data_IF_619989637669
#
_entry.id   IF_619989637669
#
_cell.length_a   1.000
_cell.length_b   1.000
_cell.length_c   1.000
_cell.angle_alpha   90.00
_cell.angle_beta   90.00
_cell.angle_gamma   90.00
#
_symmetry.space_group_name_H-M   'P 1'
#
loop_
_entity.id
_entity.type
_entity.pdbx_description
1 polymer ?
#
# COMPACT_ATOMS: atom_id res chain seq x y z
N UNK A 1 -0.58 -7.76 10.15
CA UNK A 1 -1.78 -6.95 10.19
C UNK A 1 -2.53 -6.31 9.00
N UNK A 2 -3.75 -6.01 8.27
CA UNK A 2 -3.71 -5.41 7.61
C UNK A 2 -4.31 -4.20 8.54
N UNK A 3 -3.78 -2.89 8.05
CA UNK A 3 -3.74 -2.04 8.07
C UNK A 3 -4.40 -0.78 7.88
N UNK A 4 -5.73 -0.36 8.06
CA UNK A 4 -6.92 0.23 7.23
C UNK A 4 -7.45 -0.39 6.80
N UNK A 5 -7.45 -1.83 7.06
CA UNK A 5 -8.23 -2.79 6.39
C UNK A 5 -9.65 -2.60 6.16
N UNK A 6 -10.77 -1.64 6.86
CA UNK A 6 -12.24 -1.46 6.73
C UNK A 6 -12.09 -2.85 7.16
N UNK A 7 -12.93 -3.73 6.06
CA UNK A 7 -14.54 -4.98 6.25
C UNK A 7 -13.28 -6.14 5.68
N UNK A 8 -12.23 -5.79 5.57
CA UNK A 8 -11.10 -6.68 5.06
C UNK A 8 -11.57 -7.12 3.34
N UNK A 9 -12.23 -7.05 2.85
CA UNK A 9 -12.78 -7.02 1.74
C UNK A 9 -12.16 -6.78 0.21
N UNK A 10 -11.96 -7.68 -0.44
CA UNK A 10 -11.44 -6.65 -2.20
C UNK A 10 -12.29 -6.67 -3.13
N UNK A 11 -11.88 -6.10 -4.17
CA UNK A 11 -12.66 -6.06 -5.32
C UNK A 11 -13.55 -7.17 -6.14
N UNK A 12 -13.59 -8.86 -5.75
CA UNK A 12 -13.89 -10.09 -6.14
C UNK A 12 -14.14 -10.86 -5.07
N UNK A 13 -14.86 -10.02 -4.38
CA UNK A 13 -15.67 -10.41 -2.67
C UNK A 13 -15.12 -11.27 -2.35
N UNK A 14 -13.32 -11.87 -2.36
CA UNK A 14 -12.83 -11.91 -1.02
C UNK A 14 -12.46 -11.57 -0.08
N UNK A 15 -11.64 -12.11 0.95
CA UNK A 15 -11.02 -11.18 1.99
C UNK A 15 -9.71 -10.96 1.94
N UNK A 16 -8.86 -10.09 2.14
CA UNK A 16 -7.45 -10.10 2.42
C UNK A 16 -6.53 -11.00 3.14
N UNK A 17 -7.58 -11.28 4.58
CA UNK A 17 -6.85 -12.76 5.02
C UNK A 17 -6.47 -13.79 4.43
N UNK A 18 -7.22 -13.81 3.16
CA UNK A 18 -7.08 -15.09 2.09
C UNK A 18 -6.17 -15.24 1.52
N UNK A 19 -5.51 -13.97 1.22
CA UNK A 19 -3.92 -14.17 0.37
C UNK A 19 -3.01 -14.65 1.73
N UNK A 20 -3.27 -14.22 2.82
CA UNK A 20 -2.14 -14.78 3.93
C UNK A 20 -2.46 -16.60 4.49
N UNK A 21 -2.50 -17.23 3.87
CA UNK A 21 -2.95 -18.54 4.46
C UNK A 21 -2.14 -19.33 4.60
N UNK A 22 -0.79 -18.60 5.26
CA UNK A 22 -0.06 -19.46 6.62
C UNK A 22 0.21 -18.37 7.67
N UNK A 23 -0.77 -17.42 7.66
CA UNK A 23 -0.68 -16.63 9.15
C UNK A 23 -0.77 -17.51 10.36
N UNK A 24 -0.26 -17.25 11.61
CA UNK A 24 -1.25 -17.84 12.53
C UNK A 24 -2.24 -16.93 13.21
N UNK A 25 -1.40 -15.54 12.93
CA UNK A 25 -2.95 -14.78 13.64
C UNK A 25 -2.83 -13.31 12.73
N UNK A 26 -4.19 -13.04 12.32
CA UNK A 26 -4.78 -12.30 11.49
C UNK A 26 -5.18 -10.86 11.97
N UNK A 27 -4.62 -9.65 12.16
CA UNK A 27 -5.58 -8.52 13.07
C UNK A 27 -5.70 -7.65 11.62
N UNK A 28 -6.79 -6.48 12.41
CA UNK A 28 -7.21 -5.79 10.78
C UNK A 28 -6.69 -4.31 11.77
N UNK A 29 -6.91 -3.17 11.61
CA UNK A 29 -6.92 -2.16 12.22
C UNK A 29 -7.68 -0.70 11.29
N UNK A 30 -8.63 -0.02 11.58
CA UNK A 30 -8.77 0.89 11.29
C UNK A 30 -8.67 2.11 12.00
N UNK A 31 -8.98 3.31 11.24
CA UNK A 31 -8.74 4.28 12.22
C UNK A 31 -9.33 5.15 13.10
N UNK A 32 -10.92 4.54 13.33
CA UNK A 32 -11.59 5.15 13.79
C UNK A 32 -12.44 3.93 13.99
N UNK A 33 -14.10 4.20 15.19
CA UNK A 33 -14.67 2.81 14.54
C UNK A 33 -15.05 2.93 14.02
N UNK A 34 -15.74 1.42 13.07
CA UNK A 34 -16.17 1.34 11.64
C UNK A 34 -17.43 1.05 11.77
N UNK A 35 -18.35 0.59 10.83
CA UNK A 35 -19.04 0.13 10.75
C UNK A 35 -19.44 -1.23 11.52
N UNK A 36 -18.24 -1.91 11.36
CA UNK A 36 -18.60 -2.98 11.97
C UNK A 36 -18.21 -2.81 13.42
N UNK A 37 -18.20 -1.78 13.96
CA UNK A 37 -18.14 -1.71 15.68
C UNK A 37 -19.70 -1.07 16.02
N UNK A 38 -20.42 -1.13 15.49
CA UNK A 38 -21.88 -0.59 15.95
C UNK A 38 -22.16 -0.25 17.14
N UNK A 39 -21.27 -1.34 18.09
CA UNK A 39 -21.79 -1.26 19.38
C UNK A 39 -20.59 -1.03 20.59
N UNK A 40 -19.39 -0.23 19.96
CA UNK A 40 -18.33 0.46 20.81
C UNK A 40 -17.34 -0.62 21.06
N UNK A 41 -17.50 -1.90 20.61
CA UNK A 41 -16.33 -2.73 21.26
C UNK A 41 -15.49 -3.68 19.67
N UNK A 42 -14.42 -3.31 19.74
CA UNK A 42 -13.32 -3.62 19.01
C UNK A 42 -13.27 -5.31 19.19
N UNK A 43 -13.56 -6.29 18.16
CA UNK A 43 -13.38 -7.15 18.05
C UNK A 43 -11.64 -7.67 18.38
N UNK A 44 -11.71 -8.92 18.57
CA UNK A 44 -10.34 -8.92 19.51
C UNK A 44 -9.45 -9.32 18.81
N UNK A 45 -9.27 -9.43 17.55
CA UNK A 45 -8.22 -8.95 16.14
C UNK A 45 -8.52 -7.95 15.64
N UNK A 46 -9.02 -7.19 16.04
CA UNK A 46 -9.26 -5.90 15.89
C UNK A 46 -8.57 -4.46 16.79
N UNK A 47 -7.91 -3.54 15.84
CA UNK A 47 -7.45 -2.16 16.56
C UNK A 47 -7.70 -1.10 16.09
N UNK A 48 -7.65 0.03 16.70
CA UNK A 48 -7.88 1.31 16.01
C UNK A 48 -6.20 2.12 15.85
N UNK A 49 -6.28 1.99 15.05
CA UNK A 49 -4.67 3.32 14.65
C UNK A 49 -4.75 4.15 13.98
N UNK A 50 -5.05 5.40 14.12
CA UNK A 50 -4.54 6.33 12.97
C UNK A 50 -3.50 6.51 12.86
N UNK A 51 -2.97 6.32 11.55
CA UNK A 51 -1.31 6.58 10.98
C UNK A 51 -1.02 7.91 10.99
N UNK A 52 -1.55 9.33 11.50
CA UNK A 52 -1.42 10.73 11.59
C UNK A 52 -0.97 10.64 13.08
N UNK A 53 -1.33 9.73 13.65
CA UNK A 53 -0.78 9.84 15.17
C UNK A 53 0.42 9.11 15.73
N UNK A 54 0.81 10.03 16.94
CA UNK A 54 1.67 8.74 18.02
C UNK A 54 1.50 7.45 17.91
N UNK A 55 2.06 6.13 17.59
CA UNK A 55 1.53 4.73 18.28
C UNK A 55 1.70 4.73 19.20
N UNK A 56 1.21 4.39 20.33
CA UNK A 56 0.98 3.66 21.72
C UNK A 56 2.31 2.53 21.47
N UNK A 57 2.56 2.58 22.84
CA UNK A 57 4.13 1.47 22.61
C UNK A 57 4.15 0.12 22.43
N UNK A 58 2.86 0.04 23.39
CA UNK A 58 2.79 -1.46 23.09
C UNK A 58 2.30 -2.00 21.54
N UNK A 59 2.08 -1.52 20.56
CA UNK A 59 1.89 -1.44 18.78
C UNK A 59 3.70 -1.66 18.13
N UNK A 60 4.34 -0.79 18.57
CA UNK A 60 6.12 -0.76 18.36
C UNK A 60 6.67 -2.26 17.92
N UNK A 61 6.58 -2.69 16.94
CA UNK A 61 7.74 -3.99 16.08
C UNK A 61 6.64 -4.83 16.77
N UNK A 62 5.41 -5.14 16.96
CA UNK A 62 4.52 -6.06 17.36
C UNK A 62 3.84 -6.74 16.72
N UNK A 63 3.64 -6.17 14.76
CA UNK A 63 3.59 -7.55 14.18
C UNK A 63 4.10 -7.79 12.76
N UNK A 64 4.40 -9.11 12.76
CA UNK A 64 5.64 -9.60 11.90
C UNK A 64 5.41 -9.11 10.39
N UNK A 65 4.31 -8.98 10.13
CA UNK A 65 4.06 -8.71 8.54
C UNK A 65 2.92 -7.15 8.59
N UNK A 66 3.24 -6.57 8.04
CA UNK A 66 2.20 -5.09 8.24
C UNK A 66 2.00 -5.01 6.54
N UNK A 67 0.61 -4.76 6.50
CA UNK A 67 -0.07 -4.87 5.34
C UNK A 67 -0.83 -4.08 4.91
N UNK A 68 -0.34 -2.94 3.80
CA UNK A 68 -1.45 -1.94 3.43
C UNK A 68 -1.25 -1.35 2.02
N UNK A 69 -2.88 -1.77 2.24
CA UNK A 69 -3.21 -1.57 0.47
C UNK A 69 -4.60 -0.08 0.13
N UNK A 70 -3.85 1.03 -0.71
CA UNK A 70 -4.89 2.02 -0.71
C UNK A 70 -5.24 2.56 -0.01
N UNK A 71 -4.19 3.40 1.19
CA UNK A 71 -4.88 3.82 2.32
C UNK A 71 -4.17 5.25 2.23
N UNK A 72 -2.55 4.91 2.01
CA UNK A 72 -1.40 6.38 1.73
C UNK A 72 -1.91 7.46 1.24
N UNK A 73 -2.61 7.35 -0.11
CA UNK A 73 -3.11 8.15 -0.79
C UNK A 73 -4.06 9.10 -0.13
N UNK A 74 -4.07 9.04 0.91
CA UNK A 74 -5.69 9.44 1.41
C UNK A 74 -5.65 10.00 2.84
N UNK A 75 -3.73 9.90 3.29
CA UNK A 75 -3.17 10.86 4.30
C UNK A 75 -2.46 11.66 3.65
N UNK A 76 -2.69 12.84 4.53
CA UNK A 76 -1.78 14.10 4.02
C UNK A 76 -0.31 13.91 4.85
N UNK A 77 -0.10 13.21 6.28
CA UNK A 77 1.28 13.42 6.52
C UNK A 77 1.54 12.10 5.96
N UNK A 78 1.66 11.78 5.06
CA UNK A 78 2.37 10.69 4.24
C UNK A 78 3.75 10.10 4.52
N UNK A 79 4.55 10.92 5.32
CA UNK A 79 6.14 10.69 5.96
C UNK A 79 5.87 10.08 6.93
N UNK A 80 5.11 10.69 8.31
CA UNK A 80 4.24 10.11 9.20
C UNK A 80 3.74 8.78 9.46
N UNK A 81 3.00 8.75 8.74
CA UNK A 81 2.23 7.47 8.14
C UNK A 81 2.82 6.14 7.54
N UNK A 82 3.94 6.56 6.64
CA UNK A 82 4.76 5.65 6.41
C UNK A 82 5.67 4.90 7.24
N UNK A 83 6.18 5.87 8.06
CA UNK A 83 6.92 5.52 9.33
C UNK A 83 6.19 4.90 10.61
N UNK A 84 5.49 4.84 10.84
CA UNK A 84 3.88 4.71 11.53
C UNK A 84 3.73 2.95 10.83
N UNK A 85 3.61 2.87 9.95
CA UNK A 85 3.87 1.55 9.41
C UNK A 85 4.97 0.47 9.28
N UNK A 86 6.30 1.19 9.31
CA UNK A 86 7.24 0.56 9.87
C UNK A 86 7.37 0.03 11.31
N UNK A 87 6.72 0.80 11.96
CA UNK A 87 7.63 1.27 13.56
C UNK A 87 6.16 0.11 13.99
N UNK A 88 4.92 -0.46 13.53
CA UNK A 88 4.74 -1.49 13.76
C UNK A 88 4.79 -2.64 13.45
N UNK A 89 6.02 -2.82 12.35
CA UNK A 89 6.46 -4.21 11.62
C UNK A 89 7.67 -4.02 12.58
N UNK A 90 7.51 -5.38 12.99
CA UNK A 90 8.88 -5.99 13.17
C UNK A 90 9.60 -7.12 12.41
N UNK A 91 9.16 -7.14 10.89
CA UNK A 91 10.36 -7.45 10.62
C UNK A 91 9.78 -6.93 8.64
N UNK A 92 8.48 -7.31 8.35
CA UNK A 92 8.04 -6.86 6.40
C UNK A 92 7.12 -6.00 6.72
N UNK A 93 7.27 -5.04 5.68
CA UNK A 93 5.93 -4.20 5.49
C UNK A 93 5.51 -4.46 3.67
N UNK A 94 4.22 -4.19 3.74
CA UNK A 94 3.86 -4.90 2.44
C UNK A 94 2.37 -3.51 1.96
N UNK A 95 3.00 -2.69 0.86
CA UNK A 95 2.23 -1.63 0.53
C UNK A 95 1.27 -1.75 -0.41
N UNK A 96 0.41 -1.28 -1.26
CA UNK A 96 0.39 -1.35 -2.42
C UNK A 96 -0.58 0.32 -2.48
N UNK A 97 -0.19 0.73 -3.64
CA UNK A 97 -0.27 2.25 -3.45
C UNK A 97 -0.55 2.50 -5.04
N UNK A 98 -1.27 3.75 -5.21
CA UNK A 98 -1.96 4.23 -6.89
C UNK A 98 -0.68 5.48 -7.44
N UNK A 99 -0.27 4.82 -7.99
CA UNK A 99 0.40 5.26 -9.36
C UNK A 99 0.06 6.38 -10.19
N UNK A 100 -0.60 5.79 -11.11
CA UNK A 100 -1.70 6.22 -11.81
C UNK A 100 -3.34 6.01 -11.84
N UNK A 101 -4.08 6.91 -11.41
CA UNK A 101 -5.35 6.71 -11.15
C UNK A 101 -6.66 7.58 -10.89
N UNK A 102 -7.93 7.74 -11.37
CA UNK A 102 -8.51 9.07 -11.38
C UNK A 102 -8.16 9.74 -9.73
N UNK A 103 -8.58 10.80 -9.58
CA UNK A 103 -9.07 11.26 -8.66
C UNK A 103 -10.20 10.74 -7.85
N UNK A 104 -10.42 10.15 -6.85
CA UNK A 104 -11.20 10.20 -6.03
C UNK A 104 -11.55 10.06 -4.59
N UNK A 105 -12.43 11.42 -4.60
CA UNK A 105 -12.73 12.10 -2.80
C UNK A 105 -14.14 11.89 -2.52
N UNK A 106 -14.40 11.37 -1.19
CA UNK A 106 -15.99 10.93 -0.59
C UNK A 106 -16.36 12.29 0.48
N UNK A 107 -16.86 11.87 1.21
CA UNK A 107 -17.31 12.86 1.94
C UNK A 107 -16.67 12.35 3.05
N UNK A 108 -16.01 10.66 3.53
CA UNK A 108 -15.11 10.74 4.92
C UNK A 108 -13.71 10.95 4.71
N UNK A 109 -13.26 10.78 3.18
CA UNK A 109 -11.73 10.90 2.99
C UNK A 109 -11.46 11.79 1.80
N UNK A 110 -10.29 12.31 1.53
CA UNK A 110 -10.01 13.00 0.43
C UNK A 110 -8.66 12.40 -0.39
N UNK A 111 -8.28 12.54 -1.38
CA UNK A 111 -7.36 11.96 -2.69
C UNK A 111 -5.93 12.91 -2.56
N UNK A 112 -4.87 13.01 -1.81
CA UNK A 112 -3.61 13.66 -1.64
C UNK A 112 -2.46 13.02 -2.47
N UNK A 113 -2.36 12.14 -2.55
CA UNK A 113 -0.72 11.27 -3.46
C UNK A 113 -1.28 10.24 -4.15
N UNK A 114 -0.17 10.51 -5.56
CA UNK A 114 0.19 9.22 -6.20
C UNK A 114 1.76 9.15 -6.15
N UNK A 115 1.95 7.61 -6.25
CA UNK A 115 3.69 7.28 -5.49
C UNK A 115 4.17 6.82 -7.13
N UNK A 116 5.02 7.42 -7.11
CA UNK A 116 6.33 6.63 -7.88
C UNK A 116 7.08 5.65 -7.14
N UNK A 117 7.65 4.55 -8.02
CA UNK A 117 8.68 3.37 -7.51
C UNK A 117 9.69 4.17 -6.58
N UNK A 118 10.22 4.89 -7.05
CA UNK A 118 11.53 5.90 -6.48
C UNK A 118 11.08 6.39 -5.29
N UNK A 119 10.03 6.88 -5.27
CA UNK A 119 9.79 7.12 -3.62
C UNK A 119 9.00 6.64 -2.51
N UNK A 120 8.68 5.25 -3.26
CA UNK A 120 8.44 4.34 -2.44
C UNK A 120 9.36 3.50 -2.07
N UNK A 121 10.52 3.63 -2.65
CA UNK A 121 12.19 2.98 -2.74
C UNK A 121 12.05 4.06 -1.23
N UNK A 122 12.58 5.36 -2.04
CA UNK A 122 12.95 6.22 -0.55
C UNK A 122 12.51 6.31 0.79
N UNK A 123 11.45 6.11 0.63
CA UNK A 123 10.28 5.88 2.03
C UNK A 123 10.81 4.94 2.98
N UNK A 124 11.18 4.08 2.38
CA UNK A 124 11.63 2.78 2.70
C UNK A 124 12.93 2.82 3.31
N UNK A 125 14.05 2.84 2.52
CA UNK A 125 15.27 3.81 3.10
C UNK A 125 15.23 4.74 4.10
N UNK A 126 14.58 5.84 4.26
CA UNK A 126 14.44 6.75 4.84
C UNK A 126 13.87 6.09 6.72
N UNK A 127 13.50 4.88 6.47
CA UNK A 127 12.88 4.39 7.79
C UNK A 127 13.61 3.11 7.99
N UNK A 128 14.96 2.91 7.42
CA UNK A 128 15.68 1.80 7.57
C UNK A 128 15.29 0.54 7.64
N UNK A 129 14.03 0.20 6.42
CA UNK A 129 13.99 -1.00 5.74
C UNK A 129 14.64 -1.11 4.44
N UNK A 130 15.28 -1.65 3.61
CA UNK A 130 15.37 -2.37 2.59
C UNK A 130 14.41 -2.78 1.46
N UNK A 131 14.04 -2.46 0.54
CA UNK A 131 13.13 -2.58 -0.65
C UNK A 131 13.68 -3.66 -1.13
N UNK A 132 12.74 -4.94 -0.63
CA UNK A 132 12.95 -6.09 -1.13
C UNK A 132 12.20 -6.33 -2.41
N UNK A 133 11.26 -6.27 -2.79
CA UNK A 133 10.43 -6.26 -4.33
C UNK A 133 9.88 -4.99 -4.49
N UNK A 134 10.01 -4.96 -5.58
CA UNK A 134 8.71 -4.29 -6.34
C UNK A 134 8.24 -3.49 -7.66
N UNK A 135 6.96 -4.02 -7.74
CA UNK A 135 6.35 -3.74 -9.18
C UNK A 135 5.19 -3.19 -9.79
N UNK A 136 4.54 -3.28 -10.46
CA UNK A 136 3.46 -2.27 -11.15
C UNK A 136 2.87 -3.03 -12.05
N UNK A 137 1.46 -2.94 -11.93
CA UNK A 137 0.52 -3.59 -13.31
C UNK A 137 0.40 -2.42 -14.25
N UNK A 138 1.27 -3.05 -15.32
CA UNK A 138 1.10 -1.58 -16.49
C UNK A 138 0.24 -2.55 -17.41
N UNK A 139 -1.31 -2.26 -16.80
CA UNK A 139 -2.31 -2.83 -17.72
C UNK A 139 -2.83 -1.76 -18.59
N UNK A 140 -3.43 -2.15 -19.77
CA UNK A 140 -4.09 -1.35 -20.41
C UNK A 140 -5.80 -0.76 -20.05
N UNK A 141 -5.32 0.70 -20.15
CA UNK A 141 -7.13 1.14 -19.82
C UNK A 141 -7.43 0.80 -18.27
N UNK A 142 -6.47 0.37 -17.55
CA UNK A 142 -6.71 0.23 -16.21
C UNK A 142 -6.20 1.22 -15.33
N UNK A 143 -6.43 1.58 -14.25
CA UNK A 143 -5.09 2.11 -12.88
C UNK A 143 -4.13 1.28 -12.52
N UNK A 144 -2.79 2.31 -12.57
CA UNK A 144 -1.64 1.46 -12.43
C UNK A 144 -1.29 2.17 -11.09
N UNK A 145 -1.06 0.42 -10.06
CA UNK A 145 -0.89 0.50 -8.29
C UNK A 145 0.95 0.20 -8.94
N UNK A 146 1.08 0.48 -7.93
CA UNK A 146 2.61 -0.29 -7.37
C UNK A 146 2.27 -0.94 -5.99
N UNK A 147 3.34 -1.92 -6.74
CA UNK A 147 3.05 -2.71 -4.97
C UNK A 147 4.90 -2.97 -4.76
N UNK A 148 4.57 -2.81 -3.24
CA UNK A 148 6.32 -3.33 -2.94
C UNK A 148 5.92 -4.07 -1.42
N UNK A 149 7.40 -4.56 -1.20
CA UNK A 149 7.63 -5.47 -0.02
C UNK A 149 8.98 -4.73 0.74
N UNK A 150 8.84 -4.04 1.49
CA UNK A 150 9.97 -4.28 2.70
C UNK A 150 10.68 -4.68 3.30
N UNK A 151 11.91 -4.86 3.58
CA UNK A 151 12.14 -5.62 5.32
C UNK A 151 13.00 -4.99 5.89
N UNK A 152 12.90 -5.29 7.27
CA UNK A 152 13.95 -4.69 8.14
C UNK A 152 15.59 -5.61 7.37
N UNK A 153 16.79 -3.90 7.94
CA UNK A 153 18.04 -4.51 7.35
C UNK A 153 18.54 -5.53 7.68
N UNK A 154 18.02 -5.95 9.22
CA UNK A 154 18.65 -7.52 9.80
C UNK A 154 17.72 -8.51 9.72
N UNK A 155 16.80 -8.23 8.68
CA UNK A 155 15.67 -9.38 8.39
C UNK A 155 16.29 -10.45 7.68
N UNK A 156 15.71 -11.96 9.09
CA UNK A 156 15.82 -13.32 7.85
C UNK A 156 15.27 -13.94 6.77
N UNK A 157 14.36 -13.00 6.59
CA UNK A 157 13.45 -13.11 5.34
C UNK A 157 14.08 -12.55 4.05
N UNK A 158 14.90 -11.74 4.14
CA UNK A 158 15.72 -10.84 3.08
C UNK A 158 16.02 -11.97 1.96
N UNK A 159 17.05 -12.54 1.93
CA UNK A 159 17.42 -13.78 1.00
C UNK A 159 16.54 -14.59 0.19
N UNK A 160 15.79 -14.61 0.79
CA UNK A 160 14.12 -15.52 0.56
C UNK A 160 13.33 -14.40 -0.48
N UNK A 161 13.49 -13.16 0.03
CA UNK A 161 12.45 -12.05 -0.50
C UNK A 161 13.36 -11.82 -1.68
N UNK A 162 14.46 -12.00 -1.85
CA UNK A 162 14.98 -11.21 -2.72
C UNK A 162 15.05 -12.62 -3.97
N UNK A 163 14.68 -13.86 -3.79
CA UNK A 163 14.60 -14.66 -4.94
C UNK A 163 13.44 -14.74 -5.51
N UNK A 164 12.87 -13.69 -4.95
CA UNK A 164 11.14 -13.34 -5.71
C UNK A 164 11.65 -12.90 -7.31
N UNK A 165 12.21 -13.50 -8.17
CA UNK A 165 11.96 -12.64 -8.96
C UNK A 165 13.11 -11.04 -9.26
N UNK A 166 13.76 -11.57 -9.51
CA UNK A 166 15.34 -10.18 -9.35
C UNK A 166 14.84 -9.43 -10.68
N UNK A 167 14.41 -10.49 -11.36
CA UNK A 167 14.26 -9.46 -12.83
C UNK A 167 13.28 -7.78 -12.82
N UNK A 168 12.54 -7.62 -11.80
CA UNK A 168 11.67 -7.04 -11.71
C UNK A 168 11.72 -5.57 -10.83
N UNK A 169 12.87 -5.19 -10.48
CA UNK A 169 13.62 -4.20 -9.94
C UNK A 169 14.01 -3.01 -11.17
N UNK A 170 13.96 -3.83 -12.50
CA UNK A 170 13.86 -2.89 -13.92
C UNK A 170 12.68 -1.83 -13.91
N UNK A 171 11.73 -1.69 -12.85
CA UNK A 171 10.66 -0.61 -12.40
C UNK A 171 11.08 1.04 -12.04
N UNK A 172 12.32 0.41 -11.11
CA UNK A 172 12.90 1.42 -10.40
C UNK A 172 13.94 2.59 -11.43
N UNK A 173 14.72 1.67 -12.74
CA UNK A 173 15.76 2.32 -13.17
C UNK A 173 15.26 2.21 -14.78
N UNK A 174 14.43 1.51 -15.37
CA UNK A 174 14.54 1.05 -16.80
C UNK A 174 12.90 1.55 -17.36
N UNK A 175 11.69 1.16 -16.67
CA UNK A 175 10.66 1.00 -16.46
C UNK A 175 9.83 2.00 -16.87
N UNK A 176 8.81 2.62 -18.01
CA UNK A 176 8.16 3.53 -18.33
C UNK A 176 7.00 2.48 -17.74
N UNK A 177 6.51 3.45 -16.56
CA UNK A 177 5.30 3.19 -15.94
C UNK A 177 3.85 3.91 -16.77
N UNK A 178 2.94 3.17 -17.39
CA UNK A 178 1.80 4.79 -17.65
C UNK A 178 2.01 4.50 -19.49
N UNK A 179 2.74 4.37 -20.06
CA UNK A 179 3.36 4.67 -21.11
C UNK A 179 1.88 4.42 -22.20
N UNK A 180 1.11 3.13 -21.85
CA UNK A 180 0.17 3.00 -22.92
C UNK A 180 -1.03 3.29 -22.64
N UNK A 181 -1.24 4.08 -21.56
CA UNK A 181 -2.46 4.93 -21.17
C UNK A 181 -2.52 6.47 -21.58
N UNK A 182 -0.87 6.91 -21.33
CA UNK A 182 -0.91 8.09 -22.04
C UNK A 182 -1.12 8.33 -23.45
N UNK A 183 -0.41 7.21 -24.14
CA UNK A 183 -0.14 7.58 -25.73
C UNK A 183 -1.85 7.09 -25.84
N UNK A 184 -2.64 6.22 -25.26
CA UNK A 184 -3.93 6.38 -26.29
C UNK A 184 -4.84 7.86 -25.20
N UNK A 185 -4.68 8.05 -24.49
CA UNK A 185 -5.40 9.51 -24.63
C UNK A 185 -4.71 10.79 -25.21
N UNK A 186 -3.72 10.70 -25.62
CA UNK A 186 -3.03 11.87 -26.79
C UNK A 186 -4.03 11.33 -28.10
N UNK A 187 -3.87 10.42 -28.78
CA UNK A 187 -4.60 9.84 -30.13
C UNK A 187 -6.09 9.85 -29.77
N UNK A 188 -6.67 9.61 -28.48
CA UNK A 188 -8.22 9.86 -28.44
C UNK A 188 -8.19 11.72 -28.66
N UNK A 189 -7.61 12.49 -27.67
CA UNK A 189 -7.62 13.71 -27.58
C UNK A 189 -7.29 14.43 -29.09
N UNK A 190 -6.36 14.25 -29.81
CA UNK A 190 -5.94 14.26 -31.27
C UNK A 190 -7.33 14.14 -32.26
N UNK A 191 -7.79 13.34 -31.95
CA UNK A 191 -9.19 12.72 -32.48
C UNK A 191 -10.34 13.67 -32.44
N UNK A 192 -10.24 14.03 -31.13
CA UNK A 192 -11.87 14.89 -30.85
C UNK A 192 -11.26 15.93 -31.54
N UNK A 193 -10.14 16.28 -30.96
CA UNK A 193 -9.66 18.01 -32.01
C UNK A 193 -9.72 18.06 -33.50
N UNK A 194 -9.98 16.85 -33.85
CA UNK A 194 -10.04 16.94 -35.53
C UNK A 194 -11.51 16.67 -35.93
N UNK A 195 -13.00 16.18 -34.70
CA UNK A 195 -13.97 15.97 -35.38
C UNK A 195 -14.62 17.19 -34.61
N UNK A 196 -14.38 18.21 -34.33
CA UNK A 196 -14.83 19.72 -33.61
C UNK A 196 -14.38 21.09 -35.13
#
# INVERSE_FOLDING_TARGET
INVSGWKDSDKVNSNYKDYFTNCKNYFISNWSFSERSQENDLLENEYLIDLESNLKQELLGKFDVVFNHTTLEHIFDVYKSFKNLCELSNDVVIIIVPFLQEQHTTLDFKDYWRFTPQVIKKLFEKNDFNLAYINANDQKESSIYVFAVGCKKNSKNLDWIKKIDNNKLDVLDNFIIGKKIIKNSFFKRLFLKLKG
#
